data_IF_826485557519
#
_entry.id   IF_826485557519
#
_cell.length_a   1.000
_cell.length_b   1.000
_cell.length_c   1.000
_cell.angle_alpha   90.00
_cell.angle_beta   90.00
_cell.angle_gamma   90.00
#
_symmetry.space_group_name_H-M   'P 1'
#
loop_
_entity.id
_entity.type
_entity.pdbx_description
1 polymer ?
#
# COMPACT_ATOMS: atom_id res chain seq x y z
N UNK A 1 -14.84 -12.72 9.26
CA UNK A 1 -13.86 -13.06 8.66
C UNK A 1 -13.73 -12.27 7.65
N UNK A 2 -12.77 -11.40 7.52
CA UNK A 2 -12.47 -10.80 6.49
C UNK A 2 -11.55 -9.31 6.58
N UNK A 3 -11.76 -8.38 7.87
CA UNK A 3 -11.24 -7.61 8.19
C UNK A 3 -9.22 -7.10 8.32
N UNK A 4 -9.15 -8.43 9.58
CA UNK A 4 -7.89 -8.52 10.17
C UNK A 4 -6.82 -9.15 8.49
N UNK A 5 -7.45 -10.33 7.95
CA UNK A 5 -6.83 -10.83 6.28
C UNK A 5 -6.53 -9.40 5.84
N UNK A 6 -6.77 -8.42 5.11
CA UNK A 6 -6.61 -7.53 4.44
C UNK A 6 -5.88 -6.75 4.79
N UNK A 7 -5.82 -6.00 6.83
CA UNK A 7 -4.73 -5.59 7.25
C UNK A 7 -3.59 -6.31 7.24
N UNK A 8 -3.18 -7.71 7.63
CA UNK A 8 -2.09 -8.35 7.66
C UNK A 8 -1.41 -8.67 6.06
N UNK A 9 -2.39 -8.07 5.31
CA UNK A 9 -1.99 -8.69 3.72
C UNK A 9 -0.85 -7.35 3.90
N UNK A 10 -2.06 -5.67 3.73
CA UNK A 10 -1.16 -4.74 4.04
C UNK A 10 0.24 -4.36 4.55
N UNK A 11 0.34 -5.17 5.44
CA UNK A 11 1.48 -5.26 7.12
C UNK A 11 2.56 -6.32 6.68
N UNK A 12 2.09 -7.04 5.54
CA UNK A 12 3.20 -7.89 4.96
C UNK A 12 4.17 -7.19 3.62
N UNK A 13 3.05 -6.55 2.61
CA UNK A 13 3.12 -5.70 1.74
C UNK A 13 4.30 -4.50 2.58
N UNK A 14 4.08 -3.43 3.18
CA UNK A 14 4.60 -3.30 3.78
C UNK A 14 5.70 -3.13 4.52
N UNK A 15 5.93 -4.01 5.11
CA UNK A 15 6.97 -4.59 5.59
C UNK A 15 8.21 -5.21 4.38
N UNK A 16 7.06 -5.70 3.38
CA UNK A 16 8.16 -5.85 2.18
C UNK A 16 9.17 -5.08 1.80
N UNK A 17 8.40 -3.85 1.26
CA UNK A 17 8.75 -2.64 0.82
C UNK A 17 9.99 -1.34 1.69
N UNK A 18 9.65 -1.76 3.25
CA UNK A 18 10.14 -0.42 4.29
C UNK A 18 11.74 -0.65 4.04
N UNK A 19 12.64 -1.62 3.40
CA UNK A 19 14.42 -1.79 3.52
C UNK A 19 14.19 -1.05 1.84
N UNK A 20 13.55 -0.88 1.00
CA UNK A 20 13.97 0.15 -0.50
C UNK A 20 13.16 1.40 -0.35
N UNK A 21 12.88 1.90 0.54
CA UNK A 21 12.69 3.12 0.84
C UNK A 21 13.62 4.05 1.36
N UNK A 22 13.95 5.48 0.86
CA UNK A 22 14.33 6.43 1.29
C UNK A 22 13.45 7.14 2.55
N UNK A 23 12.37 7.77 1.93
CA UNK A 23 11.38 7.95 2.97
C UNK A 23 10.60 6.71 3.78
N UNK A 24 10.97 6.72 5.14
CA UNK A 24 10.13 5.49 5.85
C UNK A 24 8.68 5.81 6.56
N UNK A 25 9.04 7.54 6.81
CA UNK A 25 7.80 7.90 7.68
C UNK A 25 6.49 7.46 7.71
N UNK A 26 6.23 7.27 6.05
CA UNK A 26 4.54 7.22 6.24
C UNK A 26 4.15 5.82 6.28
N UNK A 27 5.63 4.52 5.41
CA UNK A 27 5.21 3.48 6.18
C UNK A 27 5.04 2.98 7.87
N UNK A 28 5.91 3.41 8.23
CA UNK A 28 6.18 2.91 9.53
C UNK A 28 5.02 3.62 10.22
N UNK A 29 4.21 4.29 10.03
CA UNK A 29 2.90 5.05 10.31
C UNK A 29 1.39 3.79 9.84
N UNK A 30 1.58 3.40 9.09
CA UNK A 30 0.71 2.71 8.15
C UNK A 30 1.16 1.47 9.01
N UNK A 31 2.01 0.97 8.55
CA UNK A 31 2.62 -0.04 9.88
C UNK A 31 1.66 -0.39 10.93
N UNK A 32 1.76 0.97 11.84
CA UNK A 32 1.34 0.57 12.95
C UNK A 32 -0.07 0.93 13.21
N UNK A 33 -0.74 1.36 12.44
CA UNK A 33 -2.22 1.66 11.63
C UNK A 33 -2.97 0.06 11.80
N UNK A 34 -1.91 -0.31 10.93
CA UNK A 34 -2.27 -1.94 10.27
C UNK A 34 -2.44 -3.45 11.44
N UNK A 35 -1.77 -2.81 12.46
CA UNK A 35 -1.65 -3.01 13.87
C UNK A 35 -3.03 -2.99 14.72
N UNK A 36 -3.62 -2.08 14.80
CA UNK A 36 -4.77 -1.41 15.77
C UNK A 36 -5.86 -0.97 14.34
N UNK A 37 -6.78 -1.36 14.02
CA UNK A 37 -7.78 -1.04 13.55
C UNK A 37 -8.96 -0.29 14.13
N UNK A 38 -8.66 0.70 15.27
CA UNK A 38 -8.94 1.54 16.00
C UNK A 38 -9.43 2.59 15.02
N UNK A 39 -10.70 3.70 15.41
CA UNK A 39 -10.87 4.88 14.78
C UNK A 39 -9.58 5.78 15.05
N UNK A 40 -8.88 6.81 13.48
CA UNK A 40 -7.97 7.19 13.79
C UNK A 40 -7.89 8.46 13.50
N UNK A 41 -7.97 9.42 14.66
CA UNK A 41 -8.56 10.73 14.28
C UNK A 41 -7.47 11.50 13.46
N UNK A 42 -6.02 11.22 13.64
CA UNK A 42 -4.89 11.80 12.50
C UNK A 42 -5.05 11.15 10.59
N UNK A 43 -5.82 10.06 10.63
CA UNK A 43 -6.33 9.77 9.49
C UNK A 43 -6.15 11.04 8.29
N UNK A 44 -7.48 11.82 8.49
CA UNK A 44 -6.74 12.86 7.92
C UNK A 44 -5.58 13.58 7.31
N UNK A 45 -5.00 13.83 8.58
CA UNK A 45 -3.74 14.58 8.67
C UNK A 45 -2.94 13.62 7.73
N UNK A 46 -2.61 12.45 7.73
CA UNK A 46 -1.75 11.65 7.37
C UNK A 46 -1.81 11.50 5.85
N UNK A 47 -3.29 11.27 5.65
CA UNK A 47 -3.48 11.76 4.10
C UNK A 47 -3.27 12.59 3.53
N UNK A 48 -3.49 13.74 3.83
CA UNK A 48 -3.07 15.49 3.70
C UNK A 48 -1.41 15.11 2.96
N UNK A 49 -0.73 14.29 4.13
CA UNK A 49 0.71 14.51 4.46
C UNK A 49 1.08 13.94 2.97
N UNK A 50 0.43 12.45 3.07
CA UNK A 50 0.95 11.56 1.50
C UNK A 50 0.39 12.31 0.03
N UNK A 51 -0.27 12.82 0.65
CA UNK A 51 -1.09 13.71 -1.52
C UNK A 51 -0.22 14.88 -1.51
N UNK A 52 0.36 15.46 -0.51
CA UNK A 52 1.36 16.53 -0.83
C UNK A 52 3.03 16.06 -1.39
N UNK A 53 3.51 14.89 -0.55
CA UNK A 53 4.49 14.21 -0.99
C UNK A 53 4.04 13.67 -2.50
N UNK A 54 3.23 12.83 -2.99
CA UNK A 54 3.03 12.61 -4.30
C UNK A 54 2.86 13.67 -5.38
N UNK A 55 2.10 14.75 -4.68
CA UNK A 55 2.23 15.67 -5.67
C UNK A 55 3.92 16.70 -5.83
N UNK A 56 3.97 16.89 -4.65
CA UNK A 56 5.81 17.23 -5.04
C UNK A 56 6.89 16.35 -5.69
N UNK A 57 6.33 15.26 -5.41
CA UNK A 57 7.18 13.71 -6.40
C UNK A 57 7.24 14.23 -7.91
N UNK A 58 5.54 14.28 -8.20
CA UNK A 58 5.13 13.92 -9.47
C UNK A 58 5.68 15.46 -10.00
N UNK A 59 5.71 16.19 -9.67
CA UNK A 59 6.37 17.82 -10.49
C UNK A 59 7.88 17.32 -10.14
N UNK A 60 8.96 16.77 -9.18
CA UNK A 60 9.92 16.47 -9.57
C UNK A 60 10.70 15.87 -10.19
N UNK A 61 9.39 14.83 -11.53
CA UNK A 61 9.68 13.83 -11.98
C UNK A 61 10.55 12.43 -11.24
N UNK A 62 9.63 12.39 -10.26
CA UNK A 62 10.46 11.24 -9.48
C UNK A 62 9.50 9.55 -9.51
N UNK A 63 9.72 8.84 -10.68
CA UNK A 63 8.51 7.96 -10.63
C UNK A 63 8.68 7.12 -9.55
N UNK A 64 9.94 6.78 -8.66
CA UNK A 64 9.98 6.27 -7.92
C UNK A 64 9.25 6.43 -6.44
N UNK A 65 9.39 7.44 -5.96
CA UNK A 65 8.93 8.02 -5.39
C UNK A 65 7.23 8.24 -5.14
N UNK A 66 6.92 9.06 -6.93
CA UNK A 66 5.56 8.85 -7.12
C UNK A 66 4.79 7.21 -7.06
N UNK A 67 5.54 6.76 -7.10
CA UNK A 67 4.57 5.06 -7.11
C UNK A 67 4.51 4.80 -5.65
N UNK A 68 5.75 5.02 -4.73
CA UNK A 68 5.95 4.78 -3.14
C UNK A 68 4.39 5.39 -2.47
N UNK A 69 4.61 6.91 -2.58
CA UNK A 69 3.49 7.48 -2.74
C UNK A 69 1.74 7.81 -2.65
N UNK A 70 1.46 6.84 -3.80
CA UNK A 70 0.66 6.47 -4.65
C UNK A 70 0.09 4.94 -3.55
N UNK A 71 1.16 4.20 -3.64
CA UNK A 71 0.86 2.92 -2.81
C UNK A 71 0.45 3.56 -0.77
N UNK A 72 1.19 3.84 -0.63
CA UNK A 72 0.93 4.51 0.53
C UNK A 72 -0.56 5.06 0.73
N UNK A 73 -0.62 6.26 -0.17
CA UNK A 73 -2.12 6.65 -0.33
C UNK A 73 -3.30 5.58 0.13
N UNK A 74 -2.91 4.34 -0.96
CA UNK A 74 -4.07 3.74 -1.28
C UNK A 74 -4.55 2.75 0.22
N UNK A 75 -2.97 2.46 0.27
CA UNK A 75 -2.85 1.70 1.81
C UNK A 75 -3.92 2.62 3.15
N UNK A 76 -3.34 3.78 3.32
CA UNK A 76 -3.99 4.59 4.11
C UNK A 76 -5.63 4.51 4.02
N UNK A 77 -6.24 4.65 2.64
CA UNK A 77 -7.69 4.79 1.80
C UNK A 77 -8.36 3.73 2.47
N UNK A 78 -7.64 2.58 2.44
CA UNK A 78 -7.86 1.23 3.08
C UNK A 78 -7.98 0.56 4.33
N UNK A 79 -7.07 0.99 5.01
CA UNK A 79 -6.75 0.98 6.35
C UNK A 79 -8.29 1.79 7.61
N UNK A 80 -7.88 3.21 6.84
CA UNK A 80 -9.00 4.09 7.31
C UNK A 80 -10.69 3.23 7.05
N UNK A 81 -11.14 3.30 6.08
CA UNK A 81 -12.36 2.04 5.54
C UNK A 81 -12.27 1.21 6.76
N UNK A 82 -11.68 0.43 6.97
CA UNK A 82 -11.46 -0.51 7.78
C UNK A 82 -11.99 -0.50 9.29
N UNK A 83 -11.73 1.11 9.96
CA UNK A 83 -11.80 1.59 10.93
C UNK A 83 -13.00 1.62 11.23
N UNK A 84 -14.29 1.51 10.09
CA UNK A 84 -15.28 2.18 10.05
C UNK A 84 -15.45 3.42 10.26
N UNK A 85 -14.99 4.67 9.83
CA UNK A 85 -15.27 5.72 10.17
C UNK A 85 -16.93 6.63 9.76
N UNK A 86 -16.68 7.14 10.33
CA UNK A 86 -18.15 8.04 9.61
C UNK A 86 -17.99 8.80 8.42
N UNK A 87 -17.02 8.53 7.47
CA UNK A 87 -17.28 9.47 6.48
C UNK A 87 -15.81 8.30 5.51
N UNK A 88 -15.91 6.88 4.82
CA UNK A 88 -15.05 6.57 4.66
C UNK A 88 -14.68 7.18 3.01
N UNK A 89 -13.78 6.75 2.44
CA UNK A 89 -13.67 6.75 0.89
C UNK A 89 -14.31 5.65 0.14
N UNK A 90 -14.36 5.92 -1.06
CA UNK A 90 -15.22 4.93 -1.84
C UNK A 90 -14.63 3.41 -1.84
N UNK A 91 -15.41 2.58 -2.13
CA UNK A 91 -15.27 0.85 -1.71
C UNK A 91 -14.73 0.63 -2.43
N UNK A 92 -14.06 0.69 -3.60
CA UNK A 92 -13.19 0.24 -4.73
C UNK A 92 -11.81 0.37 -4.16
N UNK A 93 -11.59 1.73 -2.82
CA UNK A 93 -10.00 1.02 -2.59
C UNK A 93 -9.50 0.35 -2.65
N UNK A 94 -9.55 -0.94 -1.83
CA UNK A 94 -8.77 -2.18 -1.32
C UNK A 94 -8.49 -2.41 -2.70
N UNK A 95 -9.23 -2.56 -3.88
CA UNK A 95 -8.81 -2.99 -5.08
C UNK A 95 -7.57 -2.81 -5.89
N UNK A 96 -7.10 -1.82 -5.29
CA UNK A 96 -5.96 -1.18 -6.34
C UNK A 96 -4.66 -1.48 -5.05
N UNK A 97 -4.97 -1.72 -4.14
CA UNK A 97 -3.54 -1.68 -3.36
C UNK A 97 -2.47 -2.70 -4.31
N UNK A 98 -2.51 -4.02 -4.52
CA UNK A 98 -2.15 -4.96 -5.38
C UNK A 98 -1.79 -4.38 -6.10
N UNK A 99 -2.63 -3.34 -7.66
CA UNK A 99 -2.23 -2.77 -8.60
C UNK A 99 -1.03 -1.53 -8.40
N UNK A 100 -1.08 -0.79 -7.26
CA UNK A 100 -0.42 0.07 -6.87
C UNK A 100 1.41 -0.42 -6.07
N UNK A 101 1.01 -1.63 -5.06
CA UNK A 101 1.85 -2.63 -4.80
C UNK A 101 3.02 -3.07 -6.04
N UNK A 102 2.40 -3.68 -7.07
CA UNK A 102 3.38 -3.80 -8.16
C UNK A 102 3.69 -2.96 -9.12
N UNK A 103 3.12 -1.56 -9.44
CA UNK A 103 3.61 -0.55 -10.18
C UNK A 103 5.07 -0.18 -9.08
N UNK A 104 4.96 0.06 -7.91
CA UNK A 104 6.05 0.08 -6.95
C UNK A 104 7.17 -0.66 -7.12
N UNK A 105 6.81 -2.18 -6.86
CA UNK A 105 7.94 -2.94 -6.60
C UNK A 105 8.70 -2.84 -8.81
N UNK A 106 8.17 -2.97 -9.48
CA UNK A 106 8.94 -2.39 -10.81
C UNK A 106 9.42 -0.99 -10.73
N UNK A 107 9.18 0.22 -10.10
CA UNK A 107 9.91 1.37 -10.11
C UNK A 107 11.36 1.07 -9.26
N UNK A 108 11.18 0.22 -8.19
CA UNK A 108 11.63 -0.11 -7.29
C UNK A 108 13.33 -1.19 -8.46
N UNK A 109 12.49 -1.60 -9.36
CA UNK A 109 13.61 -3.06 -10.16
C UNK A 109 13.53 -4.10 -9.22
N UNK A 110 12.72 -4.41 -8.58
CA UNK A 110 12.90 -5.57 -7.93
C UNK A 110 12.50 -7.02 -8.19
N UNK A 111 13.67 -7.71 -8.30
CA UNK A 111 13.85 -9.13 -9.11
C UNK A 111 12.46 -9.81 -9.45
N UNK A 112 11.73 -9.66 -8.21
CA UNK A 112 10.12 -10.52 -8.65
C UNK A 112 9.37 -9.18 -7.91
N UNK A 113 8.36 -8.69 -8.88
CA UNK A 113 7.73 -7.51 -8.94
C UNK A 113 6.07 -8.04 -8.53
N UNK A 114 6.05 -9.03 -7.52
CA UNK A 114 4.81 -10.07 -6.42
C UNK A 114 5.23 -10.80 -5.77
N UNK A 115 6.41 -10.86 -5.44
CA UNK A 115 6.98 -11.40 -3.75
C UNK A 115 6.76 -10.43 -2.71
N UNK A 116 6.22 -9.07 -2.60
CA UNK A 116 5.75 -8.03 -1.43
C UNK A 116 4.26 -8.63 -1.36
N UNK A 117 3.77 -9.89 -1.76
CA UNK A 117 2.31 -10.58 -1.28
C UNK A 117 1.86 -12.07 -1.69
N UNK A 118 1.64 -12.40 -0.41
CA UNK A 118 1.46 -13.95 -0.81
C UNK A 118 0.28 -14.36 -1.38
N UNK A 119 -0.79 -13.41 -1.41
CA UNK A 119 -2.21 -13.39 -1.93
C UNK A 119 -2.05 -13.83 -3.31
N UNK A 120 -0.68 -13.79 -3.97
CA UNK A 120 -0.42 -14.09 -5.75
C UNK A 120 0.39 -15.42 -5.74
N UNK A 121 0.98 -15.82 -4.88
CA UNK A 121 1.54 -17.07 -4.68
C UNK A 121 0.94 -18.63 -4.96
N UNK A 122 -0.78 -18.32 -5.33
CA UNK A 122 -1.27 -20.04 -5.65
C UNK A 122 -2.10 -20.50 -6.45
N UNK A 123 -0.48 -19.53 -7.57
CA UNK A 123 -0.60 -20.53 -8.51
C UNK A 123 0.74 -20.56 -9.95
N UNK A 124 1.90 -20.59 -9.26
CA UNK A 124 2.66 -20.98 -9.54
C UNK A 124 2.92 -22.46 -10.66
N UNK A 125 2.27 -22.91 -10.27
CA UNK A 125 1.94 -24.39 -11.40
C UNK A 125 1.36 -24.26 -12.56
N UNK A 126 0.27 -23.24 -12.34
CA UNK A 126 -0.02 -23.32 -13.60
C UNK A 126 -0.10 -21.91 -14.40
N UNK A 127 1.06 -21.18 -13.95
CA UNK A 127 1.35 -19.96 -14.67
C UNK A 127 1.70 -20.39 -15.79
N UNK A 128 2.69 -22.19 -16.60
CA UNK A 128 3.61 -22.50 -17.10
C UNK A 128 2.78 -23.23 -17.95
N UNK A 129 1.28 -23.63 -18.07
CA UNK A 129 0.93 -24.74 -19.12
C UNK A 129 0.01 -23.68 -20.14
N UNK A 130 0.24 -22.54 -20.40
CA UNK A 130 -0.43 -22.03 -21.67
C UNK A 130 0.83 -21.02 -22.19
N UNK A 131 2.22 -21.71 -22.35
CA UNK A 131 3.01 -21.24 -23.85
C UNK A 131 3.45 -22.05 -24.71
#
# INVERSE_FOLDING_TARGET
MRHYETSDAIREMIAYFLPYCDDKITLQILLRMSECLEPWDEAGMLYERIRKKTVSASKQNDPRATAQYKFEEICAKTLYNMSKPDSPFSDDVPFWVIPLGFRFACELELPDPYGFTSHLDDDSDQRFRFM
#
